data_IF_793414045640
#
_entry.id   IF_793414045640
#
_cell.length_a   1.000
_cell.length_b   1.000
_cell.length_c   1.000
_cell.angle_alpha   90.00
_cell.angle_beta   90.00
_cell.angle_gamma   90.00
#
_symmetry.space_group_name_H-M   'P 1'
#
loop_
_entity.id
_entity.type
_entity.pdbx_description
1 polymer ?
#
# COMPACT_ATOMS: atom_id res chain seq x y z
N UNK A 1 -3.04 18.88 62.64
CA UNK A 1 -4.06 19.19 61.87
C UNK A 1 -3.76 19.82 60.77
N UNK A 2 -3.79 19.34 59.22
CA UNK A 2 -4.52 18.55 58.61
C UNK A 2 -3.98 18.33 57.03
N UNK A 3 -4.43 16.90 57.04
CA UNK A 3 -4.07 16.05 55.86
C UNK A 3 -3.78 16.57 54.60
N UNK A 4 -3.17 15.21 53.73
CA UNK A 4 -2.56 15.39 52.46
C UNK A 4 -4.32 15.09 51.55
N UNK A 5 -3.91 15.60 50.00
CA UNK A 5 -4.70 15.07 49.30
C UNK A 5 -4.14 15.10 48.23
N UNK A 6 -3.52 13.81 47.23
CA UNK A 6 -3.27 13.25 46.05
C UNK A 6 -4.95 13.10 44.96
N UNK A 7 -4.35 14.01 43.78
CA UNK A 7 -5.75 13.78 42.57
C UNK A 7 -4.97 13.95 41.29
N UNK A 8 -4.83 12.57 41.13
CA UNK A 8 -4.25 12.29 39.67
C UNK A 8 -6.07 12.40 39.23
N UNK A 9 -5.58 12.62 37.72
CA UNK A 9 -6.78 12.37 36.54
C UNK A 9 -6.22 11.81 35.58
N UNK A 10 -6.95 10.86 35.15
CA UNK A 10 -6.84 10.18 34.00
C UNK A 10 -7.13 10.73 32.63
N UNK A 11 -6.59 10.26 31.65
CA UNK A 11 -7.04 10.07 30.58
C UNK A 11 -8.38 9.74 29.94
N UNK A 12 -8.71 10.65 28.81
CA UNK A 12 -9.82 9.82 27.78
C UNK A 12 -9.92 10.22 26.79
N UNK A 13 -9.66 9.70 25.47
CA UNK A 13 -10.76 9.55 24.82
C UNK A 13 -10.68 10.66 23.19
N UNK A 14 -10.61 10.52 22.17
CA UNK A 14 -10.46 9.16 21.03
C UNK A 14 -11.22 10.06 19.97
N UNK A 15 -10.52 9.56 18.56
CA UNK A 15 -11.20 9.38 17.10
C UNK A 15 -10.57 8.60 16.08
N UNK A 16 -10.43 7.57 15.98
CA UNK A 16 -10.41 7.10 14.48
C UNK A 16 -11.42 6.57 13.93
N UNK A 17 -12.04 7.65 12.81
CA UNK A 17 -13.48 7.49 12.02
C UNK A 17 -13.07 6.73 11.20
N UNK A 18 -13.93 5.54 10.95
CA UNK A 18 -14.66 5.02 10.27
C UNK A 18 -15.17 5.40 9.15
N UNK A 19 -15.07 5.26 7.78
CA UNK A 19 -16.25 5.87 7.16
C UNK A 19 -16.91 4.56 6.23
N UNK A 20 -18.37 4.35 6.78
CA UNK A 20 -19.44 3.43 6.25
C UNK A 20 -20.21 4.77 5.76
N UNK A 21 -20.25 4.58 3.99
CA UNK A 21 -21.13 5.32 3.91
C UNK A 21 -22.21 4.79 2.81
N UNK A 22 -23.53 3.94 3.12
CA UNK A 22 -24.76 3.61 2.09
C UNK A 22 -25.53 3.99 1.42
N UNK A 23 -26.26 4.16 0.04
CA UNK A 23 -27.07 4.32 -0.39
C UNK A 23 -27.12 4.43 -1.65
N UNK A 24 -28.00 4.39 -2.66
CA UNK A 24 -28.12 4.02 -3.73
C UNK A 24 -29.41 5.33 -4.47
N UNK A 25 -29.84 5.38 -5.37
CA UNK A 25 -29.52 4.66 -6.55
C UNK A 25 -30.35 5.22 -8.24
N UNK A 26 -30.01 4.58 -9.49
CA UNK A 26 -30.58 4.84 -10.76
C UNK A 26 -30.15 6.20 -11.25
N UNK A 27 -29.85 6.41 -12.45
CA UNK A 27 -29.89 5.27 -13.95
C UNK A 27 -29.76 6.29 -14.84
N UNK A 28 -29.26 5.38 -16.02
CA UNK A 28 -29.19 6.70 -17.35
C UNK A 28 -28.05 6.09 -18.79
N UNK A 29 -28.61 5.76 -19.39
CA UNK A 29 -27.65 4.65 -20.50
C UNK A 29 -27.74 6.01 -21.55
N UNK A 30 -26.80 5.77 -22.53
CA UNK A 30 -26.20 6.69 -23.81
C UNK A 30 -25.48 6.01 -24.53
N UNK A 31 -25.85 5.74 -25.82
CA UNK A 31 -25.05 4.66 -26.71
C UNK A 31 -24.74 6.04 -28.03
N UNK A 32 -23.26 5.58 -28.18
CA UNK A 32 -22.65 6.01 -29.52
C UNK A 32 -21.27 5.92 -30.21
N UNK A 33 -20.75 5.50 -30.99
CA UNK A 33 -19.35 5.03 -31.26
C UNK A 33 -18.78 6.23 -31.90
N UNK A 34 -17.00 6.09 -31.60
CA UNK A 34 -16.36 6.97 -32.05
C UNK A 34 -15.22 6.98 -32.25
N UNK A 35 -14.05 6.06 -32.98
CA UNK A 35 -13.08 6.55 -33.65
C UNK A 35 -11.83 6.20 -32.62
N UNK A 36 -11.11 5.11 -33.03
CA UNK A 36 -9.93 4.51 -32.63
C UNK A 36 -8.88 5.17 -33.20
N UNK A 37 -7.64 6.19 -32.03
CA UNK A 37 -6.38 7.11 -31.54
C UNK A 37 -5.40 6.12 -31.14
N UNK A 38 -4.16 5.81 -31.80
CA UNK A 38 -3.32 4.87 -31.30
C UNK A 38 -2.10 5.40 -30.32
N UNK A 39 -2.44 5.56 -29.47
CA UNK A 39 -1.44 5.68 -28.10
C UNK A 39 -1.86 4.49 -26.96
N UNK A 40 -1.23 3.58 -27.14
CA UNK A 40 -0.97 2.56 -26.00
C UNK A 40 -0.72 2.83 -24.66
N UNK A 41 -1.39 2.32 -24.31
CA UNK A 41 -1.47 2.27 -22.47
C UNK A 41 -1.97 3.07 -21.31
N UNK A 42 -3.47 2.79 -21.71
CA UNK A 42 -5.01 3.63 -21.12
C UNK A 42 -5.74 2.81 -20.94
N UNK A 43 -6.01 1.86 -20.03
CA UNK A 43 -7.23 0.89 -19.91
C UNK A 43 -8.29 2.14 -19.31
N UNK A 44 -9.09 2.21 -19.57
CA UNK A 44 -10.30 3.40 -18.88
C UNK A 44 -11.19 2.27 -18.11
N UNK A 45 -11.12 2.90 -16.62
CA UNK A 45 -11.98 2.18 -15.65
C UNK A 45 -13.43 2.21 -15.84
N UNK A 46 -13.94 0.97 -16.43
CA UNK A 46 -15.06 0.44 -16.41
C UNK A 46 -15.27 -0.31 -15.40
N UNK A 47 -16.66 -0.18 -14.95
CA UNK A 47 -17.58 -0.75 -13.63
C UNK A 47 -17.20 -2.21 -14.29
N UNK A 48 -16.73 -3.43 -13.66
CA UNK A 48 -16.34 -4.50 -14.57
C UNK A 48 -15.41 -5.12 -14.86
N UNK A 49 -14.35 -4.27 -14.51
CA UNK A 49 -12.84 -4.87 -14.70
C UNK A 49 -12.71 -5.95 -13.63
N UNK A 50 -11.94 -7.48 -14.32
CA UNK A 50 -11.55 -8.38 -13.22
C UNK A 50 -10.43 -7.89 -12.57
N UNK A 51 -9.45 -8.47 -11.30
CA UNK A 51 -8.38 -8.29 -10.88
C UNK A 51 -7.26 -7.78 -11.91
N UNK A 52 -6.79 -6.57 -12.68
CA UNK A 52 -6.15 -5.96 -13.25
C UNK A 52 -4.54 -6.19 -12.92
N UNK A 53 -3.31 -6.38 -13.46
CA UNK A 53 -2.02 -5.84 -13.46
C UNK A 53 -1.92 -4.66 -13.75
N UNK A 54 -1.34 -3.75 -13.48
CA UNK A 54 -1.14 -2.20 -14.51
C UNK A 54 0.10 -1.78 -13.51
N UNK A 55 0.85 -0.51 -14.15
CA UNK A 55 2.33 0.13 -13.68
C UNK A 55 1.19 1.49 -13.60
N UNK A 56 1.63 2.56 -13.06
CA UNK A 56 1.13 4.32 -12.77
C UNK A 56 3.08 4.70 -12.45
N UNK A 57 3.48 5.39 -13.48
CA UNK A 57 4.57 6.04 -12.97
C UNK A 57 4.34 7.72 -11.75
N UNK A 58 2.60 8.05 -11.58
CA UNK A 58 3.08 8.75 -10.20
C UNK A 58 3.14 7.99 -8.97
N UNK A 59 2.16 6.49 -9.01
CA UNK A 59 2.67 6.08 -7.82
C UNK A 59 3.77 5.31 -7.09
N UNK A 60 4.77 5.33 -8.32
CA UNK A 60 6.04 4.88 -8.02
C UNK A 60 6.66 6.32 -8.19
N UNK A 61 6.19 7.68 -8.45
CA UNK A 61 7.29 8.94 -7.92
C UNK A 61 7.47 8.87 -6.64
N UNK A 62 5.89 8.92 -6.15
CA UNK A 62 5.51 8.83 -4.87
C UNK A 62 6.23 8.16 -3.99
N UNK A 63 5.84 6.79 -4.41
CA UNK A 63 6.79 5.97 -3.06
C UNK A 63 8.00 6.19 -3.38
N UNK A 64 8.91 6.29 -4.59
CA UNK A 64 10.25 6.57 -4.76
C UNK A 64 10.77 7.57 -4.39
N UNK A 65 9.72 8.93 -3.55
CA UNK A 65 10.24 10.31 -2.83
C UNK A 65 10.30 9.69 -1.64
N UNK A 66 8.93 9.13 -0.90
CA UNK A 66 8.97 7.84 0.00
C UNK A 66 10.67 7.44 0.74
N UNK A 67 10.63 6.58 -0.61
CA UNK A 67 11.86 5.49 -0.14
C UNK A 67 13.33 6.49 -0.40
N UNK A 68 13.14 7.40 -0.57
CA UNK A 68 14.69 8.52 -0.83
C UNK A 68 14.27 9.18 0.63
N UNK A 69 13.24 9.56 1.74
CA UNK A 69 13.05 10.46 2.63
C UNK A 69 13.07 9.41 3.88
N UNK A 70 13.05 8.35 3.61
CA UNK A 70 12.56 7.42 5.12
C UNK A 70 13.84 6.43 5.43
N UNK A 71 14.03 5.84 6.21
CA UNK A 71 14.66 4.86 6.75
C UNK A 71 13.74 3.39 6.87
N UNK A 72 13.75 2.96 6.50
CA UNK A 72 13.13 1.36 6.21
C UNK A 72 13.42 0.19 7.28
N UNK A 73 13.23 0.59 8.95
CA UNK A 73 13.60 -0.24 9.75
C UNK A 73 12.87 -1.58 10.26
N UNK A 74 11.76 -1.59 9.31
CA UNK A 74 10.68 -2.83 9.67
C UNK A 74 10.88 -4.44 9.29
N UNK A 75 10.28 -5.57 10.10
CA UNK A 75 11.45 -6.95 9.50
C UNK A 75 10.65 -6.90 8.15
N UNK A 76 9.49 -6.82 7.42
CA UNK A 76 9.41 -7.18 6.49
C UNK A 76 9.62 -5.50 5.88
N UNK A 77 10.26 -5.23 4.93
CA UNK A 77 10.52 -3.86 4.30
C UNK A 77 9.15 -3.65 3.39
N UNK A 78 9.07 -2.37 3.85
CA UNK A 78 8.13 -1.51 2.87
C UNK A 78 8.77 -1.28 1.60
N UNK A 79 10.15 -0.82 1.34
CA UNK A 79 11.00 -0.33 0.53
C UNK A 79 11.97 -1.32 0.27
N UNK A 80 12.48 -1.56 -1.27
CA UNK A 80 13.16 -2.94 -1.57
C UNK A 80 14.40 -2.16 -0.77
N UNK A 81 15.51 -3.09 0.16
CA UNK A 81 16.79 -3.18 0.66
C UNK A 81 17.72 -2.75 -0.50
N UNK A 82 18.19 -1.85 -0.18
CA UNK A 82 19.27 -1.34 -1.14
C UNK A 82 18.55 -0.02 -2.41
N UNK A 83 17.67 -0.26 -2.49
CA UNK A 83 16.97 1.11 -3.69
C UNK A 83 17.10 2.53 -3.67
N UNK A 84 17.31 2.83 -2.18
CA UNK A 84 18.38 4.30 -2.21
C UNK A 84 19.67 4.36 -2.51
N UNK A 85 20.28 3.56 -2.39
CA UNK A 85 21.74 3.50 -2.99
C UNK A 85 21.92 2.71 -4.47
N UNK A 86 21.27 2.04 -4.73
CA UNK A 86 20.93 2.03 -6.11
C UNK A 86 20.73 3.16 -7.44
N UNK A 87 19.77 3.67 -6.51
CA UNK A 87 19.30 4.76 -6.99
C UNK A 87 19.87 6.24 -7.27
N UNK A 88 20.96 6.24 -5.97
CA UNK A 88 22.03 7.29 -5.83
C UNK A 88 22.92 6.65 -7.10
N UNK A 89 23.48 5.65 -7.39
CA UNK A 89 24.39 5.28 -8.77
C UNK A 89 23.78 5.80 -9.84
N UNK A 90 22.71 5.26 -9.97
CA UNK A 90 21.75 5.72 -11.20
C UNK A 90 21.80 7.13 -11.61
N UNK A 91 21.49 7.77 -10.77
CA UNK A 91 21.50 9.20 -10.95
C UNK A 91 22.36 10.12 -10.97
N UNK A 92 23.83 9.29 -9.82
CA UNK A 92 24.96 10.18 -10.26
C UNK A 92 25.46 10.00 -11.50
N UNK A 93 25.14 8.85 -12.36
CA UNK A 93 25.56 8.25 -13.57
C UNK A 93 24.46 9.21 -14.80
N UNK A 94 23.40 9.75 -14.61
CA UNK A 94 22.52 10.68 -15.37
C UNK A 94 22.91 11.86 -15.14
N UNK A 95 23.77 12.54 -13.92
CA UNK A 95 24.12 13.74 -13.34
C UNK A 95 23.04 14.52 -12.99
N UNK A 96 22.04 13.65 -12.30
CA UNK A 96 20.82 14.32 -11.74
C UNK A 96 20.76 15.15 -9.96
N UNK A 97 20.48 15.82 -10.40
CA UNK A 97 20.66 16.23 -8.75
C UNK A 97 19.56 17.21 -8.89
N UNK A 98 18.29 17.36 -8.02
CA UNK A 98 17.62 17.85 -7.72
C UNK A 98 16.80 18.13 -6.27
N UNK A 99 16.02 18.92 -5.96
CA UNK A 99 15.16 19.44 -5.25
C UNK A 99 14.95 18.48 -4.07
N UNK A 100 14.74 16.97 -4.81
CA UNK A 100 14.33 16.22 -3.45
C UNK A 100 15.86 15.85 -2.68
N UNK A 101 16.90 16.13 -3.64
CA UNK A 101 17.85 16.12 -2.75
C UNK A 101 18.60 17.14 -1.71
N UNK A 102 18.11 18.36 -1.92
CA UNK A 102 18.32 19.59 -1.11
C UNK A 102 17.35 19.97 -0.07
N UNK A 103 15.99 19.06 -0.36
CA UNK A 103 15.56 18.66 0.79
C UNK A 103 15.18 17.42 1.69
N UNK A 104 16.02 16.72 1.66
CA UNK A 104 15.88 15.55 1.65
C UNK A 104 15.71 15.62 3.68
N UNK A 105 16.65 16.35 4.36
CA UNK A 105 16.76 16.18 5.59
C UNK A 105 15.97 16.86 6.19
N UNK A 106 15.33 17.94 5.58
CA UNK A 106 13.92 18.77 5.87
C UNK A 106 12.89 17.54 6.07
N UNK A 107 12.71 17.15 5.01
CA UNK A 107 11.53 16.01 4.73
C UNK A 107 11.59 15.14 5.66
N UNK A 108 12.72 14.41 5.92
CA UNK A 108 12.82 13.14 6.58
C UNK A 108 12.93 13.75 8.19
N UNK A 109 13.53 15.17 8.68
CA UNK A 109 12.96 15.44 10.28
C UNK A 109 11.52 15.65 10.77
N UNK A 110 10.61 15.63 9.71
CA UNK A 110 8.89 15.92 9.69
C UNK A 110 8.68 14.66 10.87
N UNK A 111 8.98 13.26 10.08
CA UNK A 111 8.48 12.02 10.56
C UNK A 111 8.77 11.91 12.12
N UNK A 112 10.18 12.31 12.81
CA UNK A 112 9.92 12.56 14.12
C UNK A 112 8.94 12.84 14.84
N UNK A 113 8.68 14.20 14.48
CA UNK A 113 7.08 14.66 14.84
C UNK A 113 5.90 14.37 14.78
N UNK A 114 5.83 14.19 13.41
CA UNK A 114 4.53 13.75 12.61
C UNK A 114 4.43 12.08 11.88
N UNK A 115 4.87 11.31 13.27
CA UNK A 115 4.78 9.85 12.78
C UNK A 115 3.75 9.28 11.45
N UNK A 116 2.57 9.65 11.71
CA UNK A 116 1.06 9.53 10.75
C UNK A 116 1.56 9.79 9.58
N UNK A 117 1.98 10.84 9.44
CA UNK A 117 2.42 11.41 7.91
C UNK A 117 3.18 10.30 7.01
N UNK A 118 3.71 8.89 7.67
CA UNK A 118 4.29 7.72 6.70
C UNK A 118 2.95 7.51 5.67
N UNK A 119 1.51 7.46 6.17
CA UNK A 119 0.15 7.14 5.61
C UNK A 119 0.00 7.76 4.49
N UNK A 120 0.80 8.84 4.01
CA UNK A 120 0.37 9.91 3.17
C UNK A 120 1.67 8.77 1.69
N UNK A 121 2.04 7.54 2.14
CA UNK A 121 2.15 6.71 0.82
C UNK A 121 1.28 6.49 0.45
N UNK A 122 -0.16 6.42 0.74
CA UNK A 122 -1.41 6.09 0.42
C UNK A 122 -1.76 7.07 -0.61
N UNK A 123 -1.69 8.31 -0.64
CA UNK A 123 -2.14 9.51 -1.33
C UNK A 123 -2.15 9.32 -2.95
N UNK A 124 -0.93 8.49 -3.58
CA UNK A 124 -1.10 8.71 -5.02
C UNK A 124 -1.80 7.47 -5.60
N UNK A 125 -2.63 6.59 -4.57
CA UNK A 125 -3.58 5.57 -5.10
C UNK A 125 -5.04 6.37 -5.07
N UNK A 126 -5.36 7.59 -4.80
CA UNK A 126 -6.65 8.01 -4.83
C UNK A 126 -6.62 8.63 -6.19
N UNK A 127 -5.86 8.82 -7.15
CA UNK A 127 -5.97 9.53 -8.52
C UNK A 127 -5.27 8.71 -9.58
N UNK A 128 -5.59 9.13 -10.59
CA UNK A 128 -5.64 8.84 -11.84
C UNK A 128 -4.45 8.73 -12.50
N UNK A 129 -3.64 9.94 -12.35
CA UNK A 129 -2.51 11.08 -12.87
C UNK A 129 -1.78 11.72 -12.26
N UNK A 130 -0.29 11.75 -12.21
CA UNK A 130 0.30 12.97 -11.44
C UNK A 130 0.05 14.42 -11.68
N UNK A 131 -0.71 15.01 -12.83
CA UNK A 131 -1.35 16.17 -13.14
C UNK A 131 -2.87 15.90 -12.10
N UNK A 132 -3.44 15.24 -12.13
CA UNK A 132 -4.03 15.34 -11.00
C UNK A 132 -4.54 15.03 -9.86
N UNK A 133 -3.41 14.61 -9.13
CA UNK A 133 -2.90 14.65 -7.51
C UNK A 133 -2.41 16.16 -7.37
N UNK A 134 -1.19 16.45 -8.38
CA UNK A 134 -1.01 17.85 -8.18
C UNK A 134 -1.51 19.10 -8.08
N UNK A 135 -2.69 18.82 -9.05
CA UNK A 135 -4.38 19.70 -8.42
C UNK A 135 -4.42 20.17 -7.56
N UNK A 136 -4.79 18.64 -7.20
CA UNK A 136 -5.39 18.44 -5.71
C UNK A 136 -4.99 19.33 -5.00
N UNK A 137 -3.57 18.70 -4.71
CA UNK A 137 -2.77 19.46 -3.63
C UNK A 137 -2.68 21.05 -3.73
N UNK A 138 -2.43 21.38 -4.54
CA UNK A 138 -2.35 22.92 -4.88
C UNK A 138 -4.04 23.39 -4.46
N UNK A 139 -4.88 22.94 -4.98
CA UNK A 139 -6.19 23.45 -4.71
C UNK A 139 -6.70 23.55 -2.78
N UNK A 140 -6.15 21.93 -2.14
CA UNK A 140 -6.02 21.41 -0.77
C UNK A 140 -4.98 22.55 -0.39
N UNK A 141 -3.72 23.38 -0.68
CA UNK A 141 -3.05 24.21 -0.05
C UNK A 141 -3.64 25.45 0.01
N UNK A 142 -4.52 25.59 -0.97
CA UNK A 142 -4.77 27.23 -1.02
C UNK A 142 -6.40 27.58 -0.40
N UNK A 143 -6.55 26.34 -0.30
CA UNK A 143 -7.91 26.04 0.49
C UNK A 143 -7.63 25.74 2.14
N UNK A 144 -5.99 25.81 2.84
CA UNK A 144 -5.59 25.94 3.77
C UNK A 144 -5.96 24.29 4.61
N UNK A 145 -7.08 23.28 3.74
CA UNK A 145 -7.02 22.04 4.10
C UNK A 145 -8.66 22.26 4.42
N UNK A 146 -9.46 23.35 4.28
CA UNK A 146 -10.69 23.40 5.12
C UNK A 146 -11.76 23.07 3.94
N UNK A 147 -12.80 22.30 4.35
CA UNK A 147 -13.50 21.79 3.17
C UNK A 147 -14.64 22.43 2.89
N UNK A 148 -14.91 23.99 3.52
CA UNK A 148 -15.77 24.55 3.84
C UNK A 148 -15.88 26.02 2.81
N UNK A 149 -14.06 25.93 2.39
CA UNK A 149 -13.71 27.04 1.40
C UNK A 149 -13.65 26.16 -0.20
N UNK A 150 -14.16 25.29 -0.18
CA UNK A 150 -14.62 24.49 -1.61
C UNK A 150 -15.96 25.74 -2.62
N UNK A 151 -15.18 25.30 -3.64
CA UNK A 151 -16.92 25.70 -4.06
C UNK A 151 -17.85 24.47 -4.66
N UNK A 152 -17.13 23.58 -4.96
CA UNK A 152 -17.80 22.02 -5.48
C UNK A 152 -18.06 21.14 -4.11
N UNK A 153 -18.74 20.18 -4.35
CA UNK A 153 -18.69 19.04 -3.69
C UNK A 153 -17.35 18.29 -3.77
N UNK A 154 -17.24 18.24 -4.96
CA UNK A 154 -16.17 17.26 -5.49
C UNK A 154 -14.56 17.73 -4.38
N UNK A 155 -15.04 18.97 -4.84
CA UNK A 155 -14.01 19.89 -4.24
C UNK A 155 -13.26 19.80 -2.81
N UNK A 156 -14.99 19.77 -1.84
CA UNK A 156 -14.90 19.55 -0.85
C UNK A 156 -14.17 18.65 -0.14
N UNK A 157 -14.73 17.37 -0.90
CA UNK A 157 -14.23 16.07 -0.76
C UNK A 157 -12.65 15.68 -0.99
N UNK A 158 -12.01 16.40 -1.99
CA UNK A 158 -10.91 16.26 -2.39
C UNK A 158 -10.05 16.67 -1.31
N UNK A 159 -10.66 17.85 -0.83
CA UNK A 159 -10.15 18.55 0.57
C UNK A 159 -9.78 18.02 1.53
N UNK A 160 -11.11 17.19 1.75
CA UNK A 160 -11.51 16.33 2.83
C UNK A 160 -10.72 15.20 3.61
N UNK A 161 -10.20 14.69 2.68
CA UNK A 161 -9.42 13.57 1.75
C UNK A 161 -8.14 13.50 2.40
N UNK A 162 -7.13 15.23 1.75
CA UNK A 162 -6.24 15.22 1.91
C UNK A 162 -6.13 15.90 3.39
N UNK A 163 -6.79 16.38 4.19
CA UNK A 163 -7.00 16.65 5.48
C UNK A 163 -7.02 15.44 6.52
N UNK A 164 -7.13 14.74 6.09
CA UNK A 164 -6.86 13.56 6.62
C UNK A 164 -5.96 12.87 6.82
N UNK A 165 -4.94 13.03 5.64
CA UNK A 165 -3.00 13.07 5.82
C UNK A 165 -2.67 14.03 6.65
N UNK A 166 -2.65 15.09 6.44
CA UNK A 166 -2.39 16.49 6.55
C UNK A 166 -3.10 17.75 7.33
N UNK A 167 -3.19 17.43 8.53
CA UNK A 167 -4.06 18.17 8.98
C UNK A 167 -3.98 19.15 9.76
N UNK A 168 -2.40 19.06 10.37
CA UNK A 168 -1.59 20.41 10.88
C UNK A 168 -1.38 21.35 9.53
N UNK A 169 -1.03 22.83 9.82
CA UNK A 169 -0.22 23.65 9.18
C UNK A 169 0.92 23.06 8.47
N UNK A 170 1.67 22.36 9.96
CA UNK A 170 3.35 22.07 8.83
C UNK A 170 3.13 20.47 8.36
N UNK A 171 2.61 20.36 8.56
CA UNK A 171 2.44 18.84 6.95
C UNK A 171 1.66 19.10 6.22
N UNK A 172 1.21 20.26 6.19
CA UNK A 172 0.57 20.96 4.29
C UNK A 172 2.16 21.64 4.21
N UNK A 173 2.88 22.67 4.99
CA UNK A 173 3.75 22.54 4.56
C UNK A 173 5.10 21.91 3.74
N UNK A 174 5.01 20.71 4.72
CA UNK A 174 5.87 19.41 4.22
C UNK A 174 5.45 19.11 3.06
N UNK A 175 3.86 18.87 3.00
CA UNK A 175 3.18 18.63 1.46
C UNK A 175 3.70 18.83 0.25
N UNK A 176 3.50 20.21 0.10
CA UNK A 176 3.98 21.54 -0.67
C UNK A 176 5.49 21.22 -0.94
N UNK A 177 6.49 21.43 -0.07
CA UNK A 177 7.77 20.92 -0.69
C UNK A 177 8.19 19.84 -1.35
N UNK A 178 7.30 18.01 -0.44
CA UNK A 178 7.95 17.09 -0.85
C UNK A 178 6.72 17.14 -2.58
N UNK A 179 5.67 17.75 -2.83
CA UNK A 179 5.36 17.63 -4.49
C UNK A 179 5.91 18.43 -4.97
N UNK A 180 6.48 19.77 -4.44
CA UNK A 180 7.39 20.40 -5.47
C UNK A 180 8.89 19.44 -5.83
N UNK A 181 9.61 18.72 -4.93
CA UNK A 181 10.45 18.27 -4.69
C UNK A 181 10.61 16.99 -5.91
N UNK A 182 9.18 16.56 -5.84
CA UNK A 182 8.54 14.98 -6.73
C UNK A 182 8.78 15.81 -8.53
N UNK A 183 7.67 16.78 -8.75
CA UNK A 183 8.05 17.54 -9.82
C UNK A 183 9.14 17.51 -10.46
N UNK A 184 9.98 18.38 -9.69
CA UNK A 184 11.62 18.35 -10.18
C UNK A 184 12.44 17.25 -10.28
N UNK A 185 12.07 16.35 -9.15
CA UNK A 185 12.42 15.12 -9.62
C UNK A 185 12.00 14.01 -10.99
N UNK A 186 10.86 14.11 -11.30
CA UNK A 186 10.28 13.54 -12.23
C UNK A 186 10.78 14.61 -13.31
N UNK A 187 10.69 15.62 -13.51
CA UNK A 187 11.55 16.17 -14.82
C UNK A 187 13.36 16.11 -14.90
N UNK A 188 13.53 15.91 -14.40
CA UNK A 188 15.10 15.99 -14.00
C UNK A 188 15.92 14.42 -14.39
N UNK A 189 14.71 13.50 -13.85
CA UNK A 189 15.15 11.87 -13.65
C UNK A 189 14.26 10.83 -13.63
N UNK A 190 13.01 10.96 -12.76
CA UNK A 190 12.06 9.84 -12.43
C UNK A 190 11.61 9.57 -13.86
N UNK A 191 10.87 10.09 -14.38
CA UNK A 191 10.11 9.65 -15.87
C UNK A 191 11.51 8.81 -16.76
N UNK A 192 12.28 9.78 -17.27
CA UNK A 192 13.21 9.01 -18.17
C UNK A 192 13.83 7.58 -17.28
N UNK A 193 14.21 7.42 -16.46
CA UNK A 193 14.26 6.74 -15.69
C UNK A 193 13.05 5.02 -15.50
N UNK A 194 12.40 5.46 -15.11
CA UNK A 194 10.43 5.17 -15.32
C UNK A 194 10.83 4.44 -16.44
N UNK A 195 9.97 5.26 -17.46
CA UNK A 195 10.24 4.52 -19.26
C UNK A 195 11.65 3.56 -19.13
N UNK A 196 12.65 3.55 -19.09
CA UNK A 196 13.92 2.77 -19.43
C UNK A 196 12.96 1.22 -19.08
N UNK A 197 12.89 1.90 -16.86
CA UNK A 197 12.62 0.37 -16.08
C UNK A 197 10.86 -0.56 -17.04
N UNK A 198 10.28 0.39 -17.50
CA UNK A 198 9.09 -0.33 -18.22
C UNK A 198 9.13 -1.39 -19.56
N UNK A 199 10.63 -0.44 -20.06
CA UNK A 199 11.32 -1.22 -21.30
C UNK A 199 11.72 -2.46 -20.61
N UNK A 200 12.63 -2.26 -20.17
CA UNK A 200 13.38 -3.16 -19.54
C UNK A 200 12.77 -4.92 -19.03
N UNK A 201 11.48 -4.21 -18.31
CA UNK A 201 10.70 -5.19 -17.69
C UNK A 201 9.56 -5.37 -18.32
N UNK A 202 9.42 -5.10 -19.33
CA UNK A 202 7.84 -5.79 -20.37
C UNK A 202 8.10 -6.84 -20.25
N UNK A 203 8.96 -8.04 -20.60
CA UNK A 203 8.75 -9.85 -20.41
C UNK A 203 8.27 -9.63 -18.66
N UNK A 204 8.86 -8.68 -17.74
CA UNK A 204 8.75 -9.33 -16.79
C UNK A 204 6.76 -9.04 -16.31
N UNK A 205 6.54 -7.99 -16.55
CA UNK A 205 5.20 -6.91 -16.37
C UNK A 205 4.26 -8.68 -17.24
N UNK A 206 4.76 -9.00 -18.54
CA UNK A 206 3.52 -9.58 -19.19
C UNK A 206 3.72 -11.41 -18.17
N UNK A 207 4.73 -11.73 -18.07
CA UNK A 207 4.79 -12.47 -17.08
C UNK A 207 4.15 -12.82 -15.40
N UNK A 208 4.04 -11.92 -14.87
CA UNK A 208 3.08 -11.56 -13.92
C UNK A 208 1.83 -11.82 -14.19
N UNK A 209 1.39 -10.74 -15.34
CA UNK A 209 -0.03 -10.79 -15.90
C UNK A 209 -0.38 -12.02 -16.53
N UNK A 210 0.41 -12.87 -17.34
CA UNK A 210 -0.57 -14.56 -17.75
C UNK A 210 0.10 -15.03 -16.27
N UNK A 211 0.62 -15.21 -15.39
CA UNK A 211 0.37 -16.21 -13.87
C UNK A 211 -0.95 -15.70 -13.26
N UNK A 212 -0.58 -14.44 -13.19
CA UNK A 212 -2.07 -13.81 -12.57
C UNK A 212 -3.49 -14.44 -12.82
N UNK A 213 -3.55 -13.81 -14.56
CA UNK A 213 -5.00 -14.01 -15.27
C UNK A 213 -4.86 -15.34 -15.47
N UNK A 214 -4.20 -16.05 -15.64
CA UNK A 214 -4.55 -17.53 -16.12
C UNK A 214 -4.23 -18.42 -15.43
N UNK A 215 -3.47 -18.40 -13.89
CA UNK A 215 -3.17 -19.51 -13.01
C UNK A 215 -3.63 -18.88 -11.69
N UNK A 216 -3.66 -18.36 -11.44
CA UNK A 216 -4.29 -18.07 -10.12
C UNK A 216 -5.13 -16.94 -9.95
N UNK A 217 -5.37 -16.08 -10.50
CA UNK A 217 -6.84 -14.96 -10.46
C UNK A 217 -7.90 -15.76 -9.86
N UNK A 218 -8.43 -17.21 -10.41
CA UNK A 218 -9.23 -17.74 -10.31
C UNK A 218 -9.32 -18.38 -8.82
N UNK A 219 -8.19 -19.19 -8.99
CA UNK A 219 -7.79 -19.43 -7.19
C UNK A 219 -8.40 -18.60 -6.11
N UNK A 220 -8.14 -17.22 -6.04
CA UNK A 220 -8.51 -16.20 -5.09
C UNK A 220 -9.56 -15.72 -5.91
N UNK A 221 -10.35 -16.36 -6.23
CA UNK A 221 -11.52 -15.11 -6.75
C UNK A 221 -12.50 -15.59 -5.83
N UNK A 222 -13.14 -16.79 -5.29
CA UNK A 222 -14.01 -16.78 -4.17
C UNK A 222 -13.44 -16.35 -2.72
N UNK A 223 -11.96 -15.58 -2.02
CA UNK A 223 -11.75 -14.93 -1.04
C UNK A 223 -12.02 -14.16 -1.46
N UNK A 224 -11.73 -12.93 -2.81
CA UNK A 224 -11.89 -12.37 -2.97
C UNK A 224 -13.30 -11.22 -2.64
N UNK A 225 -14.34 -12.00 -3.18
CA UNK A 225 -15.74 -12.30 -3.48
C UNK A 225 -15.81 -12.12 -1.87
N UNK A 226 -15.98 -13.03 -1.42
CA UNK A 226 -16.26 -13.30 -0.07
C UNK A 226 -16.08 -12.28 1.04
N UNK A 227 -14.04 -11.55 1.22
CA UNK A 227 -14.04 -10.41 1.75
C UNK A 227 -14.22 -9.13 1.12
N UNK A 228 -15.59 -8.57 0.23
CA UNK A 228 -16.01 -7.58 0.00
C UNK A 228 -14.93 -7.04 -1.28
N UNK A 229 -14.06 -7.49 -2.02
CA UNK A 229 -12.49 -7.14 -2.75
C UNK A 229 -13.07 -7.87 -4.35
N UNK A 230 -14.38 -7.81 -5.02
CA UNK A 230 -14.57 -8.63 -5.93
C UNK A 230 -13.73 -8.39 -7.12
N UNK A 231 -13.26 -7.06 -7.19
CA UNK A 231 -12.53 -6.30 -8.61
C UNK A 231 -11.70 -5.39 -7.49
N UNK A 232 -10.39 -5.46 -8.37
CA UNK A 232 -9.47 -3.97 -8.53
C UNK A 232 -8.21 -3.89 -9.15
N UNK A 233 -7.04 -3.34 -8.88
CA UNK A 233 -6.19 -2.97 -9.54
C UNK A 233 -5.16 -3.66 -8.83
N UNK A 234 -4.19 -4.25 -9.00
CA UNK A 234 -2.72 -4.59 -8.44
C UNK A 234 -1.93 -3.95 -9.31
N UNK A 235 -0.93 -2.86 -9.12
CA UNK A 235 -0.24 -2.06 -9.42
C UNK A 235 1.66 -2.69 -8.77
N UNK A 236 2.52 -2.82 -10.06
CA UNK A 236 3.96 -3.35 -9.48
C UNK A 236 4.10 -1.94 -9.92
N UNK A 237 5.53 -2.23 -8.99
CA UNK A 237 5.77 -1.17 -8.68
C UNK A 237 7.20 -0.65 -7.91
N UNK A 238 8.39 -0.38 -8.96
CA UNK A 238 9.63 -0.31 -8.50
C UNK A 238 10.34 -0.32 -6.86
N UNK A 239 10.07 0.97 -6.41
CA UNK A 239 10.64 0.90 -5.08
C UNK A 239 9.85 0.18 -4.21
N UNK A 240 8.59 -0.70 -4.09
CA UNK A 240 8.02 -1.54 -3.05
C UNK A 240 8.57 -2.97 -2.97
N UNK A 241 9.02 -3.25 -1.35
CA UNK A 241 9.20 -4.73 -1.59
C UNK A 241 8.36 -5.73 -0.81
N UNK A 242 8.21 -6.91 0.12
CA UNK A 242 7.72 -7.30 0.82
C UNK A 242 6.13 -7.07 1.45
N UNK A 243 6.33 -5.99 2.17
CA UNK A 243 4.91 -5.52 2.67
C UNK A 243 3.78 -5.06 1.81
N UNK A 244 3.92 -4.46 0.27
CA UNK A 244 2.89 -3.85 -0.58
C UNK A 244 2.14 -2.80 -0.03
N UNK A 245 1.27 -2.23 -0.22
CA UNK A 245 0.59 -1.75 -0.54
C UNK A 245 -0.96 -1.58 -0.78
N UNK A 246 -2.11 -1.78 0.19
CA UNK A 246 -3.12 -1.62 -0.47
C UNK A 246 -4.01 -0.37 0.04
N UNK A 247 -5.03 -0.54 -0.24
CA UNK A 247 -6.10 0.92 -0.59
C UNK A 247 -7.29 -0.07 -0.81
N UNK A 248 -8.10 0.01 0.19
CA UNK A 248 -9.52 -1.04 -0.20
C UNK A 248 -10.57 -0.41 1.02
N UNK A 249 -12.02 -0.52 0.44
CA UNK A 249 -13.32 0.19 1.39
C UNK A 249 -13.66 1.43 0.88
N UNK A 250 -15.39 1.89 0.76
CA UNK A 250 -15.72 2.45 -0.06
C UNK A 250 -16.23 2.51 -1.34
N UNK A 251 -16.43 4.14 -1.94
CA UNK A 251 -16.85 4.37 -3.63
C UNK A 251 -15.68 3.63 -4.20
N UNK A 252 -14.51 3.19 -3.90
CA UNK A 252 -13.06 3.13 -4.25
C UNK A 252 -13.12 1.92 -4.75
N UNK A 253 -11.80 1.93 -6.61
CA UNK A 253 -11.78 0.23 -6.67
C UNK A 253 -10.67 -0.16 -5.32
N UNK A 254 -10.37 -1.48 -5.18
CA UNK A 254 -9.43 -1.79 -4.13
C UNK A 254 -8.11 -1.89 -5.45
N UNK A 255 -7.05 -1.39 -4.41
CA UNK A 255 -5.49 -0.85 -5.09
C UNK A 255 -4.85 -1.92 -4.21
N UNK A 256 -4.18 -2.74 -4.78
CA UNK A 256 -2.21 -2.99 -3.91
C UNK A 256 -1.53 -2.68 -4.92
N UNK A 257 -0.57 -2.16 -4.12
CA UNK A 257 0.45 -1.60 -4.53
C UNK A 257 1.61 -3.11 -4.40
N UNK A 258 1.99 -3.66 -5.31
CA UNK A 258 3.28 -4.61 -5.11
C UNK A 258 4.70 -4.60 -5.63
N UNK A 259 5.55 -5.18 -5.47
CA UNK A 259 6.90 -5.12 -5.49
C UNK A 259 7.13 -5.60 -7.41
N UNK A 260 7.93 -5.12 -8.18
CA UNK A 260 7.90 -5.07 -9.28
C UNK A 260 9.18 -6.36 -9.67
N UNK A 261 8.99 -6.88 -9.73
CA UNK A 261 9.92 -8.38 -10.42
C UNK A 261 11.29 -7.96 -10.77
N UNK A 262 12.33 -8.19 -10.41
CA UNK A 262 13.43 -8.05 -11.83
C UNK A 262 13.31 -8.81 -13.16
N UNK A 263 13.01 -9.93 -12.38
CA UNK A 263 13.42 -11.24 -13.90
C UNK A 263 11.78 -12.07 -13.82
N UNK A 264 11.79 -12.81 -15.05
CA UNK A 264 10.68 -13.27 -15.24
C UNK A 264 10.92 -14.66 -14.22
N UNK A 265 12.17 -15.38 -14.29
CA UNK A 265 12.02 -16.18 -12.80
C UNK A 265 11.37 -15.87 -11.71
N UNK A 266 11.55 -14.36 -11.06
CA UNK A 266 10.96 -14.30 -10.06
C UNK A 266 9.23 -13.36 -10.02
N UNK A 267 9.02 -13.67 -11.10
CA UNK A 267 7.38 -13.03 -11.45
C UNK A 267 6.60 -13.73 -10.02
N UNK A 268 6.73 -14.73 -9.78
CA UNK A 268 5.62 -15.22 -8.64
C UNK A 268 5.56 -14.48 -7.44
N UNK A 269 6.75 -13.38 -7.51
CA UNK A 269 6.86 -12.55 -6.00
C UNK A 269 6.13 -11.75 -5.74
N UNK A 270 5.81 -10.98 -7.04
CA UNK A 270 4.27 -10.66 -6.77
C UNK A 270 2.95 -11.17 -6.65
N UNK A 271 3.01 -12.54 -6.76
CA UNK A 271 1.79 -13.01 -6.34
C UNK A 271 1.76 -13.36 -4.81
N UNK A 272 2.97 -13.44 -4.44
CA UNK A 272 3.30 -13.53 -3.05
C UNK A 272 3.24 -12.17 -2.23
N UNK A 273 3.26 -11.32 -2.20
CA UNK A 273 3.02 -9.94 -2.37
C UNK A 273 1.08 -9.44 -2.05
N UNK A 274 0.77 -10.27 -3.29
CA UNK A 274 -0.53 -10.07 -3.21
C UNK A 274 -1.11 -11.19 -2.03
N UNK A 275 -0.72 -12.25 -2.10
CA UNK A 275 -1.64 -12.94 -1.13
C UNK A 275 -1.47 -12.85 0.10
N UNK A 276 -0.03 -11.59 0.55
CA UNK A 276 0.06 -11.28 2.37
C UNK A 276 -0.73 -9.90 2.13
N UNK A 277 -1.03 -9.30 0.83
CA UNK A 277 -1.83 -7.95 1.53
C UNK A 277 -3.21 -8.07 1.36
N UNK A 278 -3.79 -8.84 0.75
CA UNK A 278 -5.45 -9.24 0.41
C UNK A 278 -5.81 -10.19 1.64
N UNK A 279 -4.70 -11.05 2.60
CA UNK A 279 -5.29 -11.45 4.11
C UNK A 279 -5.22 -10.37 4.50
N UNK A 280 -4.34 -9.26 4.66
CA UNK A 280 -3.70 -8.34 6.09
C UNK A 280 -4.92 -7.65 6.54
N UNK A 281 -5.81 -7.06 5.83
CA UNK A 281 -6.97 -6.39 6.13
C UNK A 281 -8.07 -6.92 6.89
N UNK A 282 -8.86 -7.97 6.56
CA UNK A 282 -9.84 -8.92 6.60
C UNK A 282 -9.77 -9.78 7.52
N UNK A 283 -8.68 -10.40 7.67
CA UNK A 283 -8.43 -11.80 8.58
C UNK A 283 -7.04 -11.51 9.53
N UNK A 284 -5.82 -10.50 8.74
CA UNK A 284 -4.66 -10.64 10.18
C UNK A 284 -5.02 -9.51 10.78
N UNK A 285 -5.54 -8.09 10.48
CA UNK A 285 -5.83 -7.33 11.34
C UNK A 285 -7.29 -7.51 12.51
N UNK A 286 -8.14 -7.95 11.45
CA UNK A 286 -9.38 -8.47 12.25
C UNK A 286 -9.08 -9.25 13.62
N UNK A 287 -8.13 -10.65 13.08
CA UNK A 287 -7.79 -11.61 14.57
C UNK A 287 -6.95 -10.92 15.29
N UNK A 288 -6.19 -10.30 15.17
CA UNK A 288 -5.44 -9.55 16.23
C UNK A 288 -6.29 -8.58 17.09
N UNK A 289 -7.12 -8.10 16.15
CA UNK A 289 -7.71 -6.89 16.86
C UNK A 289 -8.27 -7.87 18.35
N UNK A 290 -9.26 -8.68 18.14
CA UNK A 290 -10.09 -9.28 18.53
C UNK A 290 -9.76 -10.18 20.08
N UNK A 291 -8.00 -10.57 19.34
CA UNK A 291 -7.10 -11.32 20.26
C UNK A 291 -6.13 -10.83 20.98
N UNK A 292 -5.69 -9.77 21.04
CA UNK A 292 -5.35 -8.41 22.17
C UNK A 292 -6.02 -7.70 23.14
N UNK A 293 -5.39 -7.55 24.15
CA UNK A 293 -6.00 -7.04 25.31
C UNK A 293 -5.87 -5.22 25.26
N UNK A 294 -6.45 -5.16 25.97
CA UNK A 294 -6.24 -3.15 26.04
C UNK A 294 -4.84 -2.99 26.40
N UNK A 295 -4.80 -4.18 27.09
CA UNK A 295 -3.09 -3.40 28.03
C UNK A 295 -1.89 -3.78 26.98
N UNK A 296 -2.09 -4.56 26.12
CA UNK A 296 -1.04 -5.36 25.15
C UNK A 296 -1.20 -4.27 24.00
N UNK A 297 -2.28 -3.50 23.79
CA UNK A 297 -2.65 -2.58 23.03
C UNK A 297 -1.61 -1.53 22.97
N UNK A 298 -1.78 -1.27 24.22
CA UNK A 298 -1.14 0.44 24.82
C UNK A 298 0.74 -0.43 24.98
N UNK A 299 0.99 -1.33 24.76
CA UNK A 299 2.28 -1.91 25.10
C UNK A 299 2.81 -2.16 23.58
N UNK A 300 2.05 -1.65 22.93
CA UNK A 300 2.41 -1.95 21.17
C UNK A 300 2.86 -3.05 20.47
N UNK A 301 1.90 -4.19 21.33
CA UNK A 301 2.11 -5.29 20.90
C UNK A 301 1.45 -5.51 19.51
N UNK A 302 0.34 -4.91 19.56
CA UNK A 302 -0.57 -5.71 18.42
C UNK A 302 -0.10 -4.80 16.82
N UNK A 303 0.71 -3.51 16.80
CA UNK A 303 1.17 -3.19 15.72
C UNK A 303 2.53 -4.71 15.15
N UNK A 304 3.12 -5.22 16.64
CA UNK A 304 3.88 -6.04 16.11
C UNK A 304 3.17 -7.79 15.38
N UNK A 305 2.04 -8.07 16.46
CA UNK A 305 1.44 -9.05 15.75
C UNK A 305 0.88 -9.17 14.67
N UNK A 306 0.42 -7.78 13.80
CA UNK A 306 -0.06 -7.34 12.91
C UNK A 306 0.61 -7.57 11.29
N UNK A 307 2.23 -7.07 11.48
CA UNK A 307 3.04 -7.66 10.47
C UNK A 307 3.59 -9.08 10.42
N UNK A 308 3.29 -9.73 11.35
CA UNK A 308 3.67 -11.61 11.44
C UNK A 308 2.12 -11.88 11.33
N UNK A 309 1.05 -11.64 11.38
CA UNK A 309 -0.06 -12.10 11.07
C UNK A 309 -0.27 -11.84 9.93
N UNK A 310 -0.16 -10.96 8.90
CA UNK A 310 0.21 -10.71 7.51
C UNK A 310 0.84 -11.95 7.11
N UNK A 311 2.17 -11.53 7.06
CA UNK A 311 2.80 -12.99 6.64
C UNK A 311 2.20 -14.09 6.75
N UNK A 312 1.60 -14.66 8.06
CA UNK A 312 1.52 -15.97 8.49
C UNK A 312 -0.29 -16.04 7.59
N UNK A 313 -0.72 -15.08 7.65
CA UNK A 313 -2.75 -15.33 6.80
C UNK A 313 -2.14 -15.40 5.76
N UNK A 314 -1.28 -14.47 4.77
CA UNK A 314 -0.56 -14.73 3.49
C UNK A 314 -0.44 -16.22 2.96
N UNK A 315 0.56 -17.17 3.95
CA UNK A 315 0.75 -18.24 3.87
C UNK A 315 0.12 -19.57 3.72
N UNK A 316 -1.20 -19.20 4.98
CA UNK A 316 -2.47 -19.88 4.82
C UNK A 316 -3.40 -19.79 4.27
N UNK A 317 -3.81 -18.98 3.69
CA UNK A 317 -4.09 -19.02 2.27
C UNK A 317 -3.71 -18.90 1.61
N UNK A 318 -2.38 -19.48 0.93
CA UNK A 318 -2.05 -20.16 -0.03
C UNK A 318 -1.57 -21.41 -0.01
N UNK A 319 -1.72 -22.04 1.33
CA UNK A 319 -1.95 -23.62 1.39
C UNK A 319 -3.31 -24.03 1.05
N UNK A 320 -4.21 -23.02 1.23
CA UNK A 320 -5.44 -23.84 0.47
C UNK A 320 -5.55 -23.74 -0.66
N UNK A 321 -5.38 -22.26 -1.75
CA UNK A 321 -5.98 -22.35 -2.89
C UNK A 321 -4.76 -22.21 -3.81
N UNK A 322 -3.77 -22.74 -3.27
CA UNK A 322 -2.30 -22.22 -4.32
C UNK A 322 -1.21 -23.02 -3.54
N UNK A 323 -1.06 -24.44 -3.29
CA UNK A 323 -0.20 -25.21 -1.85
C UNK A 323 1.49 -25.03 -2.58
N UNK A 324 1.49 -25.10 -4.34
CA UNK A 324 2.55 -25.04 -4.99
C UNK A 324 3.49 -24.01 -4.51
N UNK A 325 2.70 -22.45 -4.36
CA UNK A 325 3.08 -21.50 -4.02
C UNK A 325 3.99 -20.88 -2.59
N UNK A 326 4.01 -22.25 -1.82
CA UNK A 326 3.86 -21.83 -0.49
C UNK A 326 5.19 -21.92 0.05
N UNK A 327 6.03 -22.86 -0.91
CA UNK A 327 7.81 -22.76 -0.20
C UNK A 327 8.28 -21.62 -0.90
N UNK A 328 7.99 -20.96 -1.87
CA UNK A 328 8.75 -19.77 -3.01
C UNK A 328 8.42 -18.57 -2.08
N UNK A 329 7.04 -18.48 -1.16
CA UNK A 329 6.50 -17.50 -0.13
C UNK A 329 7.28 -17.49 0.75
N UNK A 330 7.34 -18.83 1.61
CA UNK A 330 8.11 -18.58 3.08
C UNK A 330 9.55 -18.24 2.38
N UNK A 331 10.16 -18.82 1.39
CA UNK A 331 11.73 -18.70 0.78
C UNK A 331 11.65 -16.70 0.96
N UNK A 332 10.60 -16.05 -0.22
CA UNK A 332 11.20 -14.72 -0.36
C UNK A 332 10.97 -14.01 1.46
N UNK A 333 9.58 -14.29 2.22
CA UNK A 333 9.52 -13.29 3.13
C UNK A 333 10.74 -13.79 4.17
N UNK A 334 11.53 -14.67 4.38
CA UNK A 334 12.19 -15.02 5.19
C UNK A 334 13.78 -14.19 4.58
N UNK A 335 13.90 -14.06 3.16
CA UNK A 335 14.62 -12.95 2.69
C UNK A 335 14.78 -12.05 2.67
N UNK A 336 13.50 -11.10 2.74
CA UNK A 336 12.92 -9.94 3.07
C UNK A 336 13.12 -9.86 4.07
N UNK A 337 12.90 -10.93 5.36
CA UNK A 337 13.17 -10.08 6.59
C UNK A 337 15.02 -10.63 6.92
N UNK A 338 15.57 -11.06 6.39
CA UNK A 338 17.46 -11.32 6.46
C UNK A 338 17.13 -12.18 7.26
N UNK A 339 16.17 -12.93 7.51
CA UNK A 339 16.10 -15.02 7.66
C UNK A 339 17.01 -15.67 7.06
N UNK A 340 17.63 -16.92 7.93
CA UNK A 340 18.26 -18.01 7.10
C UNK A 340 16.85 -18.70 6.55
N UNK A 341 16.95 -19.55 5.64
CA UNK A 341 15.84 -20.54 4.82
C UNK A 341 16.71 -22.08 5.67
N UNK A 342 15.68 -22.69 6.36
CA UNK A 342 16.39 -24.00 6.82
C UNK A 342 16.21 -24.96 5.79
N UNK A 343 15.93 -26.14 6.46
CA UNK A 343 15.55 -27.26 5.84
C UNK A 343 14.02 -27.34 5.45
N UNK A 344 13.65 -26.80 6.20
CA UNK A 344 11.99 -26.83 5.95
C UNK A 344 11.48 -25.38 6.05
N UNK A 345 11.30 -24.83 4.53
CA UNK A 345 11.13 -23.18 4.69
C UNK A 345 9.70 -22.80 5.49
N UNK A 346 8.81 -23.77 5.49
CA UNK A 346 7.41 -23.66 6.27
C UNK A 346 7.56 -23.25 7.63
N UNK A 347 8.86 -24.30 7.95
CA UNK A 347 8.89 -24.11 9.56
C UNK A 347 9.85 -22.88 9.86
N UNK A 348 10.42 -22.25 9.32
CA UNK A 348 11.78 -21.93 9.14
C UNK A 348 10.59 -20.01 9.16
N UNK A 349 9.94 -19.94 8.20
CA UNK A 349 8.82 -18.95 8.71
C UNK A 349 7.85 -18.76 9.98
N UNK A 350 7.37 -20.27 10.05
CA UNK A 350 6.64 -19.63 11.35
C UNK A 350 7.62 -19.64 12.46
N UNK A 351 8.54 -19.95 12.85
CA UNK A 351 9.63 -19.83 13.81
C UNK A 351 10.20 -17.45 13.75
N UNK A 352 10.41 -17.31 12.19
CA UNK A 352 10.66 -15.93 12.01
C UNK A 352 9.35 -15.14 12.20
N UNK A 353 8.29 -15.78 12.16
CA UNK A 353 7.05 -14.67 12.36
C UNK A 353 5.70 -15.53 13.39
N UNK A 354 6.37 -15.56 14.65
CA UNK A 354 5.77 -16.24 15.77
C UNK A 354 4.49 -15.15 16.00
N UNK A 355 3.04 -16.36 16.08
CA UNK A 355 2.30 -15.79 16.58
C UNK A 355 1.58 -16.79 17.78
N UNK A 356 1.00 -15.78 18.92
CA UNK A 356 -0.06 -16.93 19.33
C UNK A 356 -0.95 -17.68 19.10
N UNK A 357 -0.86 -18.60 19.71
CA UNK A 357 -2.40 -19.63 19.15
C UNK A 357 -4.08 -18.91 18.73
N UNK A 358 -4.36 -17.81 19.71
CA UNK A 358 -5.02 -17.15 19.52
C UNK A 358 -5.61 -16.96 18.38
N UNK A 359 -4.89 -15.77 17.76
CA UNK A 359 -4.33 -15.50 16.88
C UNK A 359 -4.29 -16.29 15.51
N UNK A 360 -3.16 -17.42 15.43
CA UNK A 360 -3.21 -18.41 14.31
C UNK A 360 -4.24 -18.78 13.87
N UNK A 361 -5.13 -19.56 15.57
CA UNK A 361 -6.72 -20.09 15.36
C UNK A 361 -7.61 -19.40 14.53
N UNK A 362 -8.18 -18.44 14.68
CA UNK A 362 -8.41 -17.39 14.44
C UNK A 362 -8.48 -17.01 13.34
N UNK A 363 -7.31 -16.54 12.50
CA UNK A 363 -6.78 -16.32 10.94
C UNK A 363 -7.49 -18.05 10.08
N UNK A 364 -7.03 -18.50 10.85
CA UNK A 364 -7.59 -20.41 10.39
C UNK A 364 -8.98 -20.41 9.99
N UNK A 365 -9.71 -20.28 11.44
CA UNK A 365 -11.11 -20.47 10.96
C UNK A 365 -11.68 -19.56 10.07
N UNK A 366 -11.24 -17.82 10.75
CA UNK A 366 -12.18 -16.87 9.38
C UNK A 366 -11.40 -17.15 7.68
N UNK A 367 -10.28 -17.73 8.09
CA UNK A 367 -10.18 -18.60 5.76
C UNK A 367 -11.18 -19.58 5.81
N UNK A 368 -11.23 -20.62 6.67
CA UNK A 368 -12.11 -22.13 6.80
C UNK A 368 -13.33 -21.48 5.97
N UNK A 369 -14.04 -19.97 7.19
CA UNK A 369 -15.62 -19.63 6.46
C UNK A 369 -15.67 -18.95 5.37
N UNK A 370 -14.60 -18.06 5.11
CA UNK A 370 -14.05 -16.93 3.89
C UNK A 370 -14.02 -18.31 1.99
N UNK A 371 -13.24 -19.46 2.49
CA UNK A 371 -13.10 -20.24 1.52
C UNK A 371 -14.57 -20.99 1.65
N UNK A 372 -15.49 -21.44 2.46
CA UNK A 372 -16.27 -22.06 2.81
C UNK A 372 -17.42 -22.15 2.09
N UNK A 373 -17.91 -20.66 2.03
CA UNK A 373 -18.85 -19.90 1.96
C UNK A 373 -20.17 -20.06 2.86
N UNK A 374 -20.97 -19.20 3.40
CA UNK A 374 -22.01 -19.18 4.17
C UNK A 374 -22.95 -19.98 3.72
#
# INVERSE_FOLDING_TARGET
MRKLVRSTFIIGLSGFLAACASGGGAGGVGTGPGTVDPSAGQTLSTAGNPWSIATREHVDLWLHGFAMITDDTTLVPYFRRGYKAELAGVRTRANAVTQLDANRDRLAARFAISRDLVNAQFVPMQFSSLDQMLEAIDIFLQAQGNPRAANSREVAEVIALLAGYFPVPADREWLRLFAQSLRDENNKFYRSYWDQQQSERATVLAAVNDRWQNSYRAKFQRYLNNTGQPAGTILLSLPLDGEGRSLGGGKLQNTVGVSFPSTVATADEAIYVIAHEVALGPLAQAAVRENITPAEQRAGVGTRYETFAAVRAGVMLLQRIAPELVDGYARYYLRSAGRSVGSNPLASLTAAFPLNDLIRDAISRQLDVVLGGV
#
